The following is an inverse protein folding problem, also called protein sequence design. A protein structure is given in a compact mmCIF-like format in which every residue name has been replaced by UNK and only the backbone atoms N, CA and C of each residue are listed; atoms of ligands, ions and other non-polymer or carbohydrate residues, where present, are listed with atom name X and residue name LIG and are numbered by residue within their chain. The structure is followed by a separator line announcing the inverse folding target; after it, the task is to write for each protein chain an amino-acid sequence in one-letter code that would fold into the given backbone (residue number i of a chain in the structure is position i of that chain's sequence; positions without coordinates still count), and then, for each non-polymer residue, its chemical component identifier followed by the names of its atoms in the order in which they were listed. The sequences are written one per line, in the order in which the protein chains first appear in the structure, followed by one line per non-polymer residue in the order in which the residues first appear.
data_IF_482146961802
#
_entry.id   IF_482146961802
#
_cell.length_a   1.000
_cell.length_b   1.000
_cell.length_c   1.000
_cell.angle_alpha   90.00
_cell.angle_beta   90.00
_cell.angle_gamma   90.00
#
_symmetry.space_group_name_H-M   'P 1'
#
loop_
_entity.id
_entity.type
_entity.pdbx_description
1 polymer ?
#
# COMPACT_ATOMS: atom_id res chain seq x y z
N UNK A 1 8.65 11.04 1.61
CA UNK A 1 9.92 10.99 0.87
C UNK A 1 10.38 11.58 -0.14
N UNK A 2 11.46 11.92 -1.03
CA UNK A 2 11.89 12.92 -2.10
C UNK A 2 11.92 11.84 -2.93
N UNK A 3 11.34 12.30 -4.49
CA UNK A 3 11.32 11.41 -5.65
C UNK A 3 12.19 12.28 -6.57
N UNK A 4 13.04 12.65 -5.87
CA UNK A 4 14.00 13.54 -7.01
C UNK A 4 15.32 12.01 -7.67
N UNK A 5 14.99 12.25 -9.20
CA UNK A 5 15.25 11.25 -10.09
C UNK A 5 14.91 9.78 -9.94
N UNK A 6 13.36 9.87 -9.51
CA UNK A 6 12.59 8.63 -9.95
C UNK A 6 11.78 8.90 -10.88
N UNK A 7 11.57 8.37 -11.45
CA UNK A 7 10.62 8.16 -12.80
C UNK A 7 9.61 7.94 -12.16
N UNK A 8 8.36 8.83 -12.75
CA UNK A 8 7.40 9.16 -11.82
C UNK A 8 5.81 8.53 -12.71
N UNK A 9 4.86 8.05 -12.27
CA UNK A 9 3.83 7.68 -12.42
C UNK A 9 2.80 8.80 -11.87
N UNK A 10 2.29 8.50 -10.41
CA UNK A 10 1.98 9.92 -10.13
C UNK A 10 2.93 10.48 -8.92
N UNK A 11 3.25 11.58 -9.60
CA UNK A 11 3.94 12.82 -8.22
C UNK A 11 3.30 12.72 -6.80
N UNK A 12 1.88 12.81 -6.48
CA UNK A 12 1.44 12.58 -5.21
C UNK A 12 1.10 11.50 -4.71
N UNK A 13 1.43 10.42 -5.52
CA UNK A 13 0.89 9.12 -4.96
C UNK A 13 2.03 8.00 -4.82
N UNK A 14 3.31 8.29 -5.84
CA UNK A 14 4.03 7.78 -5.74
C UNK A 14 4.86 8.02 -4.39
N UNK A 15 5.59 6.69 -3.55
CA UNK A 15 6.36 6.63 -2.41
C UNK A 15 7.52 5.78 -2.65
N UNK A 16 8.59 6.15 -1.94
CA UNK A 16 9.66 5.23 -2.04
C UNK A 16 9.87 4.62 -0.80
N UNK A 17 10.30 3.23 -0.97
CA UNK A 17 10.11 2.24 0.23
C UNK A 17 11.59 1.52 0.25
N UNK A 18 11.83 0.84 1.26
CA UNK A 18 13.07 0.08 1.69
C UNK A 18 12.39 -1.55 2.00
N UNK A 19 13.27 -2.25 1.39
CA UNK A 19 13.19 -3.84 1.66
C UNK A 19 14.26 -4.40 2.80
N UNK A 20 13.47 -5.30 3.58
CA UNK A 20 15.17 -5.71 4.78
C UNK A 20 14.26 -7.03 4.83
N UNK A 21 15.37 -7.77 5.06
CA UNK A 21 15.02 -9.37 5.68
C UNK A 21 14.73 -9.11 7.15
N UNK A 22 15.78 -8.32 8.00
CA UNK A 22 15.45 -8.03 9.32
C UNK A 22 14.97 -6.82 9.90
N UNK A 23 14.15 -7.08 10.82
CA UNK A 23 13.44 -5.94 11.13
C UNK A 23 13.71 -4.37 11.71
N UNK A 24 15.07 -5.05 12.82
CA UNK A 24 15.85 -4.33 13.61
C UNK A 24 17.03 -3.24 12.66
N UNK A 25 16.96 -4.00 11.27
CA UNK A 25 17.90 -3.06 10.48
C UNK A 25 17.10 -2.54 9.63
N UNK A 26 15.57 -3.01 9.34
CA UNK A 26 14.65 -2.40 8.65
C UNK A 26 14.33 -0.87 8.90
N UNK A 27 13.66 -0.92 10.48
CA UNK A 27 13.89 0.02 11.19
C UNK A 27 14.72 1.19 11.55
N UNK A 28 16.08 1.22 11.68
CA UNK A 28 17.38 1.62 11.77
C UNK A 28 17.34 2.20 10.21
N UNK A 29 18.08 1.85 9.48
CA UNK A 29 17.74 2.41 7.99
C UNK A 29 16.45 3.32 7.64
N UNK A 30 15.20 2.83 7.80
CA UNK A 30 14.40 3.71 7.73
C UNK A 30 14.11 4.79 8.27
N UNK A 31 14.23 4.62 9.90
CA UNK A 31 14.37 5.99 10.38
C UNK A 31 15.13 7.19 9.73
N UNK A 32 16.57 6.74 10.16
CA UNK A 32 17.77 7.25 9.63
C UNK A 32 17.52 8.11 7.81
N UNK A 33 16.61 7.30 6.97
CA UNK A 33 16.23 7.55 5.66
C UNK A 33 15.24 8.88 5.89
N UNK A 34 14.51 8.86 6.94
CA UNK A 34 13.14 9.81 7.05
C UNK A 34 13.60 11.52 7.93
N UNK A 35 14.67 11.80 7.14
CA UNK A 35 15.80 13.22 7.29
C UNK A 35 14.53 14.22 6.79
N UNK A 36 14.47 15.10 7.73
CA UNK A 36 13.03 15.97 7.06
C UNK A 36 13.69 17.16 5.69
N UNK A 37 15.04 17.13 5.29
CA UNK A 37 15.24 17.58 4.22
C UNK A 37 14.61 16.89 2.88
N UNK A 38 14.74 15.56 3.24
CA UNK A 38 14.18 14.80 2.19
C UNK A 38 12.70 14.12 2.21
N UNK A 39 11.86 14.90 3.05
CA UNK A 39 10.71 15.25 2.68
C UNK A 39 9.97 15.78 1.51
N UNK A 40 8.59 15.34 0.84
CA UNK A 40 8.50 15.49 -0.37
C UNK A 40 7.83 16.85 0.04
N UNK A 41 8.11 17.94 -1.13
CA UNK A 41 7.13 18.95 -1.22
C UNK A 41 6.02 19.20 -0.98
N UNK A 42 5.15 20.03 -0.13
CA UNK A 42 3.75 19.96 -0.39
C UNK A 42 3.12 20.43 -1.61
N UNK A 43 4.09 20.73 -2.35
CA UNK A 43 3.49 21.50 -3.63
C UNK A 43 3.44 20.52 -4.84
N UNK A 44 3.82 19.47 -4.68
CA UNK A 44 3.44 18.11 -5.07
C UNK A 44 2.72 17.20 -4.32
N UNK A 45 2.30 16.95 -3.56
CA UNK A 45 1.95 15.99 -2.51
C UNK A 45 0.34 16.70 -2.66
N UNK A 46 0.33 18.06 -2.17
CA UNK A 46 -1.52 18.69 -2.27
C UNK A 46 -1.16 18.89 -0.68
N UNK A 47 -0.26 17.94 0.35
CA UNK A 47 -0.77 17.30 1.47
C UNK A 47 -0.24 18.41 2.52
N UNK A 48 -0.83 18.28 3.77
CA UNK A 48 0.08 19.15 4.98
C UNK A 48 1.41 18.75 4.51
N UNK A 49 2.60 19.84 5.49
CA UNK A 49 3.97 19.20 5.94
C UNK A 49 3.25 18.21 6.77
N UNK A 50 4.88 16.76 6.21
CA UNK A 50 4.93 15.73 7.06
C UNK A 50 5.51 15.70 8.21
N UNK A 51 4.70 15.33 9.17
CA UNK A 51 5.25 15.18 10.89
C UNK A 51 5.08 13.78 11.39
N UNK A 52 6.74 13.37 11.70
CA UNK A 52 6.72 12.09 11.79
C UNK A 52 7.68 11.83 13.17
N UNK A 53 5.92 12.05 14.74
CA UNK A 53 6.60 11.81 15.67
C UNK A 53 7.37 10.48 16.29
N UNK A 54 8.26 10.29 16.71
CA UNK A 54 9.09 9.09 17.54
C UNK A 54 8.31 8.99 18.82
N UNK A 55 7.54 8.19 19.13
CA UNK A 55 7.25 7.77 19.86
C UNK A 55 6.73 6.73 20.27
N UNK A 56 6.81 5.91 21.60
CA UNK A 56 5.98 4.45 21.72
C UNK A 56 4.44 4.94 22.25
N UNK A 57 3.93 5.85 21.94
CA UNK A 57 2.47 5.76 22.46
C UNK A 57 1.84 5.26 21.37
N UNK A 58 1.64 3.99 21.49
CA UNK A 58 1.19 2.70 20.72
C UNK A 58 -0.19 2.79 20.18
N UNK A 59 -0.96 2.52 18.94
CA UNK A 59 -2.41 2.47 19.08
C UNK A 59 -2.72 1.42 19.84
N UNK A 60 -4.32 1.62 20.24
CA UNK A 60 -4.75 1.33 21.11
C UNK A 60 -5.78 0.03 20.36
N UNK A 61 -6.22 -0.48 18.96
CA UNK A 61 -7.08 -0.82 18.42
C UNK A 61 -6.46 -1.26 17.53
N UNK A 62 -6.91 -2.69 17.32
CA UNK A 62 -6.48 -3.78 15.79
C UNK A 62 -7.89 -3.16 14.67
N UNK A 63 -7.97 -2.93 13.87
CA UNK A 63 -9.20 -2.95 13.07
C UNK A 63 -8.77 -4.04 11.95
N UNK A 64 -10.10 -4.86 11.91
CA UNK A 64 -10.07 -5.74 11.57
C UNK A 64 -11.29 -6.06 10.60
N UNK A 65 -10.69 -5.49 8.86
CA UNK A 65 -11.45 -5.22 7.69
C UNK A 65 -12.34 -6.85 7.17
N UNK A 66 -13.44 -6.93 7.84
CA UNK A 66 -13.93 -8.20 7.21
C UNK A 66 -14.24 -8.50 5.55
N UNK A 67 -14.03 -7.55 5.02
CA UNK A 67 -13.75 -7.59 3.04
C UNK A 67 -13.10 -7.67 2.72
N UNK A 68 -11.40 -7.69 3.83
CA UNK A 68 -10.10 -8.06 3.28
C UNK A 68 -9.87 -9.29 3.98
N UNK A 69 -10.19 -9.47 4.66
CA UNK A 69 -9.59 -10.49 5.73
C UNK A 69 -11.25 -11.31 5.91
N UNK A 70 -11.30 -13.11 6.37
CA UNK A 70 -9.68 -13.52 6.30
C UNK A 70 -8.74 -14.14 5.65
N UNK A 71 -7.78 -14.69 5.55
CA UNK A 71 -6.91 -14.56 4.27
C UNK A 71 -7.06 -15.98 3.43
N UNK A 72 -7.17 -15.88 2.24
CA UNK A 72 -7.74 -16.40 0.95
C UNK A 72 -7.04 -18.07 1.36
N UNK A 73 -6.09 -18.49 1.82
CA UNK A 73 -5.36 -19.45 2.16
C UNK A 73 -5.91 -20.37 3.45
N UNK A 74 -7.05 -21.22 3.63
CA UNK A 74 -7.42 -21.80 5.24
C UNK A 74 -6.78 -22.07 6.04
N UNK A 75 -5.70 -22.23 5.35
CA UNK A 75 -3.94 -22.95 6.13
C UNK A 75 -3.00 -21.86 6.46
N UNK A 76 -3.39 -20.68 6.33
CA UNK A 76 -2.80 -19.49 6.52
C UNK A 76 -3.39 -18.79 7.63
N UNK A 77 -5.03 -18.80 7.92
CA UNK A 77 -5.54 -18.30 8.58
C UNK A 77 -4.80 -18.16 10.44
N UNK A 78 -4.55 -19.27 10.48
CA UNK A 78 -4.20 -19.63 12.12
C UNK A 78 -3.09 -18.85 12.33
N UNK A 79 -2.04 -18.45 11.23
CA UNK A 79 -1.00 -17.46 11.63
C UNK A 79 -1.71 -16.39 11.42
N UNK A 80 -2.29 -16.18 10.76
CA UNK A 80 -3.03 -14.66 10.92
C UNK A 80 -3.64 -14.39 12.49
N UNK A 81 -4.43 -15.04 13.04
CA UNK A 81 -4.92 -15.21 14.13
C UNK A 81 -3.94 -15.04 15.45
N UNK A 82 -2.75 -15.85 14.99
CA UNK A 82 -1.98 -15.87 16.19
C UNK A 82 -1.16 -14.43 16.08
N UNK A 83 -1.05 -14.05 14.87
CA UNK A 83 -0.12 -12.63 14.98
C UNK A 83 -0.94 -11.80 15.83
N UNK A 84 -2.12 -11.52 15.48
CA UNK A 84 -2.70 -11.03 16.08
C UNK A 84 -3.16 -10.90 17.48
N UNK A 85 -3.39 -12.14 17.95
CA UNK A 85 -3.29 -12.23 19.19
C UNK A 85 -1.81 -11.61 20.00
N UNK A 86 -0.96 -11.78 19.72
CA UNK A 86 0.46 -11.60 20.21
C UNK A 86 0.18 -10.28 20.18
N UNK A 87 -0.06 -9.47 18.73
CA UNK A 87 -0.09 -7.76 18.65
C UNK A 87 -0.91 -7.16 19.83
N UNK A 88 -2.04 -8.10 20.03
CA UNK A 88 -3.14 -7.62 21.01
C UNK A 88 -2.36 -7.75 22.03
N UNK A 89 -1.48 -8.50 22.69
CA UNK A 89 -1.17 -9.06 23.95
C UNK A 89 0.47 -7.72 24.23
N UNK A 90 1.20 -7.80 22.80
CA UNK A 90 2.44 -7.16 22.94
C UNK A 90 2.06 -5.81 23.48
N UNK A 91 0.87 -5.23 23.04
CA UNK A 91 0.63 -3.82 23.28
C UNK A 91 -0.85 -2.93 23.65
N UNK A 92 -1.05 -4.26 24.01
CA UNK A 92 -2.71 -4.20 25.19
C UNK A 92 -3.85 -3.47 24.19
N UNK A 93 -3.96 -4.16 23.14
CA UNK A 93 -4.87 -3.65 22.27
C UNK A 93 -6.26 -4.34 22.07
N UNK A 94 -7.38 -3.94 21.58
CA UNK A 94 -8.09 -4.38 21.51
C UNK A 94 -8.94 -4.95 20.01
N UNK A 95 -9.50 -5.88 19.69
CA UNK A 95 -9.46 -6.24 17.97
C UNK A 95 -10.97 -5.82 17.49
N UNK A 96 -11.23 -4.91 16.56
CA UNK A 96 -12.08 -3.94 16.46
C UNK A 96 -12.50 -4.98 14.47
N UNK A 97 -13.54 -5.54 14.51
CA UNK A 97 -14.59 -5.83 13.38
C UNK A 97 -14.87 -5.03 12.32
N UNK A 98 -14.65 -4.42 11.30
CA UNK A 98 -15.54 -3.49 10.92
C UNK A 98 -15.11 -3.78 8.96
N UNK A 99 -16.51 -3.73 8.95
CA UNK A 99 -16.42 -3.38 7.48
C UNK A 99 -16.06 -2.25 6.77
N UNK A 100 -14.93 -2.44 5.91
CA UNK A 100 -13.95 -1.36 5.48
C UNK A 100 -14.67 -0.57 4.36
N UNK A 101 -15.44 -0.79 3.41
CA UNK A 101 -16.14 -0.53 2.35
C UNK A 101 -17.33 0.03 2.82
N UNK A 102 -17.65 -0.54 3.53
CA UNK A 102 -19.51 -0.05 4.28
C UNK A 102 -19.25 0.91 5.34
N UNK A 103 -18.12 1.30 5.66
CA UNK A 103 -17.79 2.07 6.87
C UNK A 103 -17.31 3.37 5.75
N UNK A 104 -16.40 3.16 4.91
CA UNK A 104 -16.17 4.46 4.29
C UNK A 104 -17.51 5.11 3.38
N UNK A 105 -18.42 3.99 3.22
CA UNK A 105 -19.32 4.94 1.83
C UNK A 105 -20.63 5.23 3.13
N UNK A 106 -20.45 4.76 4.33
CA UNK A 106 -21.82 5.48 5.30
C UNK A 106 -21.23 6.59 6.02
N UNK A 107 -20.02 7.07 5.55
CA UNK A 107 -19.82 8.66 6.03
C UNK A 107 -20.11 9.53 5.26
N UNK A 108 -20.46 10.78 5.94
CA UNK A 108 -21.54 11.98 5.83
C UNK A 108 -20.66 12.66 4.83
N UNK A 109 -18.99 12.25 4.89
CA UNK A 109 -18.60 13.85 4.29
C UNK A 109 -18.62 13.34 2.35
N UNK A 110 -18.81 13.80 1.53
CA UNK A 110 -19.51 13.72 0.35
C UNK A 110 -18.03 13.54 -0.81
N UNK A 111 -16.61 13.71 -0.20
CA UNK A 111 -15.79 13.00 -0.64
C UNK A 111 -15.05 12.00 -0.38
N UNK A 112 -15.11 12.05 1.15
CA UNK A 112 -14.33 10.56 2.11
C UNK A 112 -15.42 9.13 2.05
N UNK A 113 -16.64 9.76 1.74
CA UNK A 113 -17.70 8.49 1.55
C UNK A 113 -17.48 7.91 -0.06
N UNK A 114 -16.94 8.59 -0.92
CA UNK A 114 -17.41 8.26 -2.73
C UNK A 114 -15.31 7.80 -3.19
N UNK A 115 -16.18 6.52 -3.31
CA UNK A 115 -14.72 5.42 -3.81
C UNK A 115 -14.48 6.05 -5.55
N UNK A 116 -15.55 6.42 -6.13
CA UNK A 116 -15.60 6.64 -7.52
C UNK A 116 -14.92 7.88 -7.51
N UNK A 117 -15.58 9.01 -7.20
CA UNK A 117 -14.53 10.25 -7.12
C UNK A 117 -12.64 10.07 -6.91
N UNK A 118 -12.63 9.56 -5.71
CA UNK A 118 -11.42 9.42 -5.21
C UNK A 118 -10.23 8.58 -6.06
N UNK A 119 -10.67 7.47 -7.18
CA UNK A 119 -10.46 6.36 -7.71
C UNK A 119 -10.37 7.28 -8.53
N UNK A 120 -11.07 8.23 -9.37
CA UNK A 120 -11.17 9.01 -10.64
C UNK A 120 -10.09 10.40 -10.31
N UNK A 121 -10.03 10.61 -9.22
CA UNK A 121 -9.16 11.83 -8.74
C UNK A 121 -7.55 11.21 -9.02
N UNK A 122 -7.50 9.75 -8.03
CA UNK A 122 -5.71 9.23 -8.01
C UNK A 122 -5.65 8.90 -9.41
N UNK A 123 -6.55 8.53 -10.38
CA UNK A 123 -6.43 7.96 -11.95
C UNK A 123 -5.46 8.84 -12.73
N UNK A 124 -5.91 10.15 -12.44
CA UNK A 124 -5.78 11.83 -13.17
C UNK A 124 -4.54 11.90 -12.78
N UNK A 125 -4.12 12.24 -11.39
CA UNK A 125 -2.69 12.53 -10.67
C UNK A 125 -1.92 11.55 -11.24
N UNK A 126 -2.17 10.14 -11.29
CA UNK A 126 -0.90 9.17 -12.53
C UNK A 126 -1.15 9.03 -13.63
N UNK A 127 -2.32 9.91 -14.61
CA UNK A 127 -2.03 9.65 -15.48
C UNK A 127 -1.33 10.94 -16.06
N UNK A 128 -1.78 12.02 -15.52
CA UNK A 128 -1.17 13.56 -16.51
C UNK A 128 0.43 13.55 -15.79
N UNK A 129 1.12 12.98 -14.80
CA UNK A 129 2.19 13.28 -14.22
C UNK A 129 3.17 12.22 -15.07
N UNK A 130 2.66 11.16 -15.27
CA UNK A 130 3.70 9.56 -16.05
C UNK A 130 3.41 10.72 -17.98
N UNK A 131 2.19 11.05 -17.64
CA UNK A 131 2.81 11.52 -19.48
C UNK A 131 3.10 12.77 -19.73
N UNK A 132 3.16 13.86 -18.68
CA UNK A 132 3.86 14.97 -18.58
C UNK A 132 5.61 14.71 -18.71
N UNK A 133 5.64 13.77 -18.22
CA UNK A 133 7.41 13.59 -17.52
C UNK A 133 7.82 12.32 -18.63
N UNK A 134 7.14 11.30 -18.57
CA UNK A 134 7.38 10.14 -19.37
C UNK A 134 6.93 10.01 -20.65
N UNK A 135 5.87 10.06 -21.02
CA UNK A 135 5.29 9.51 -21.99
C UNK A 135 5.31 10.57 -23.01
N UNK A 136 4.69 11.79 -22.84
CA UNK A 136 5.06 12.55 -24.07
C UNK A 136 6.58 12.85 -24.23
N UNK A 137 7.26 12.80 -23.64
CA UNK A 137 8.75 13.07 -24.54
C UNK A 137 9.30 11.95 -24.89
N UNK A 138 8.75 10.71 -24.17
CA UNK A 138 9.31 9.42 -24.94
C UNK A 138 8.68 9.47 -26.39
N UNK A 139 7.71 9.35 -26.84
CA UNK A 139 6.69 9.37 -28.00
C UNK A 139 7.54 10.35 -28.99
N UNK A 140 7.58 11.97 -28.14
CA UNK A 140 8.38 13.04 -29.33
C UNK A 140 9.68 12.39 -29.68
N UNK A 141 10.40 12.07 -28.71
CA UNK A 141 11.86 11.57 -29.61
C UNK A 141 12.12 10.54 -30.18
N UNK A 142 11.31 9.46 -29.75
CA UNK A 142 11.05 7.65 -30.65
C UNK A 142 10.35 8.62 -31.96
N UNK A 143 9.47 9.26 -31.99
CA UNK A 143 9.08 9.50 -33.52
C UNK A 143 10.16 10.17 -34.12
N UNK A 144 11.12 11.19 -33.93
CA UNK A 144 12.19 11.94 -34.14
C UNK A 144 12.95 10.94 -34.88
N UNK A 145 13.33 9.73 -33.85
CA UNK A 145 14.61 9.04 -34.24
C UNK A 145 14.46 8.07 -35.42
N UNK A 146 12.99 7.44 -35.21
CA UNK A 146 12.54 6.02 -35.94
C UNK A 146 11.19 6.54 -36.81
N UNK A 147 11.23 7.73 -37.65
CA UNK A 147 10.46 7.74 -38.85
C UNK A 147 8.99 7.98 -38.36
N UNK A 148 8.52 8.55 -37.20
CA UNK A 148 7.46 8.79 -36.71
C UNK A 148 6.74 7.51 -35.84
N UNK A 149 7.28 6.04 -35.95
CA UNK A 149 7.03 4.93 -35.28
C UNK A 149 6.53 5.67 -34.01
N UNK A 150 5.73 4.38 -33.13
CA UNK A 150 5.75 4.52 -31.64
C UNK A 150 6.57 3.85 -31.09
N UNK A 151 7.27 4.42 -29.54
CA UNK A 151 7.75 3.19 -29.13
C UNK A 151 7.66 2.23 -28.62
N UNK A 152 8.26 0.84 -28.37
CA UNK A 152 7.80 -0.11 -28.00
C UNK A 152 7.69 -0.61 -26.29
N UNK A 153 6.77 0.16 -25.96
CA UNK A 153 6.46 -0.07 -24.45
C UNK A 153 5.48 -0.94 -24.59
N UNK A 154 5.19 -1.85 -22.78
CA UNK A 154 4.42 -2.43 -22.45
C UNK A 154 2.97 -2.64 -22.98
N UNK A 155 2.76 -3.60 -23.39
CA UNK A 155 1.10 -3.46 -24.25
C UNK A 155 -0.11 -2.96 -23.13
N UNK A 156 0.11 -2.91 -21.93
CA UNK A 156 -0.69 -2.68 -20.72
C UNK A 156 -0.63 -1.19 -20.77
N UNK A 157 0.40 -0.21 -21.10
CA UNK A 157 0.67 1.23 -21.12
C UNK A 157 0.22 1.89 -22.56
N UNK A 158 0.11 0.75 -23.72
CA UNK A 158 0.32 1.54 -25.10
C UNK A 158 -1.30 2.06 -25.51
N UNK A 159 -2.08 1.54 -25.11
CA UNK A 159 -3.57 1.97 -25.09
C UNK A 159 -3.44 3.57 -24.85
N UNK A 160 -3.34 3.55 -23.11
CA UNK A 160 -3.42 4.66 -22.84
C UNK A 160 -2.96 6.07 -23.06
N UNK A 161 -1.35 5.81 -23.40
CA UNK A 161 -0.73 6.71 -24.31
C UNK A 161 -0.75 7.00 -25.76
N UNK A 162 -1.65 6.24 -26.34
CA UNK A 162 -1.98 6.48 -27.45
C UNK A 162 -3.37 7.28 -27.36
N UNK A 163 -4.32 6.96 -27.07
CA UNK A 163 -5.82 7.18 -26.79
C UNK A 163 -5.66 8.55 -26.02
N UNK A 164 -3.98 9.21 -25.17
CA UNK A 164 -3.59 10.75 -24.45
C UNK A 164 -4.67 11.90 -24.73
N UNK A 165 -5.69 12.23 -24.12
CA UNK A 165 -6.28 13.15 -24.38
C UNK A 165 -5.64 14.37 -23.14
N UNK A 166 -5.61 15.56 -23.66
CA UNK A 166 -5.09 16.59 -23.16
C UNK A 166 -6.21 17.39 -22.68
N UNK A 167 -6.98 17.53 -23.55
CA UNK A 167 -8.36 18.37 -23.38
C UNK A 167 -8.97 17.53 -22.07
N UNK A 168 -9.21 16.24 -21.60
CA UNK A 168 -9.66 15.95 -20.77
C UNK A 168 -8.10 15.51 -19.55
N UNK A 169 -7.44 15.06 -19.46
CA UNK A 169 -6.36 14.98 -18.74
C UNK A 169 -5.25 15.92 -18.87
N UNK A 170 -5.33 17.25 -17.96
CA UNK A 170 -4.48 18.31 -18.30
C UNK A 170 -4.22 18.52 -16.61
N UNK A 171 -4.00 20.05 -16.34
CA UNK A 171 -3.15 20.57 -15.09
C UNK A 171 -4.66 21.40 -14.36
N UNK A 172 -5.61 21.54 -15.15
CA UNK A 172 -7.00 22.31 -14.49
C UNK A 172 -7.46 20.95 -13.42
N UNK A 173 -7.23 19.72 -14.35
CA UNK A 173 -8.09 18.36 -13.85
C UNK A 173 -6.91 17.99 -12.52
N UNK A 174 -5.57 18.29 -13.08
CA UNK A 174 -4.64 17.06 -11.83
C UNK A 174 -4.85 18.18 -10.85
N UNK A 175 -4.73 19.45 -10.78
CA UNK A 175 -5.10 20.56 -9.02
C UNK A 175 -6.27 20.14 -9.15
N UNK A 176 -7.73 20.09 -9.32
CA UNK A 176 -8.59 19.53 -8.88
C UNK A 176 -8.68 18.37 -8.23
N UNK A 177 -7.63 17.43 -8.83
CA UNK A 177 -7.55 15.92 -8.10
C UNK A 177 -6.85 15.97 -6.74
N UNK A 178 -6.09 16.47 -6.95
CA UNK A 178 -4.83 17.15 -5.35
C UNK A 178 -5.72 17.39 -4.87
N UNK A 179 -6.78 18.29 -4.86
CA UNK A 179 -7.91 19.12 -3.90
C UNK A 179 -8.83 17.63 -3.11
N UNK A 180 -9.19 16.86 -4.46
CA UNK A 180 -10.08 15.59 -3.60
C UNK A 180 -8.99 14.73 -3.03
N UNK A 181 -8.00 14.17 -3.29
CA UNK A 181 -7.21 13.66 -2.50
C UNK A 181 -7.06 14.33 -1.48
N UNK A 182 -6.52 15.29 -0.69
CA UNK A 182 -6.41 16.46 0.03
C UNK A 182 -7.87 16.21 1.21
N UNK A 183 -9.06 16.17 0.21
CA UNK A 183 -10.24 15.85 1.38
C UNK A 183 -10.37 14.63 1.59
N UNK A 184 -9.95 13.50 0.91
CA UNK A 184 -10.00 12.11 1.42
C UNK A 184 -9.00 11.94 2.57
N UNK A 185 -7.79 12.41 2.37
CA UNK A 185 -6.92 12.36 3.47
C UNK A 185 -7.27 13.16 4.63
N UNK A 186 -8.20 14.07 4.67
CA UNK A 186 -8.11 15.06 5.63
C UNK A 186 -9.58 14.13 6.56
N UNK A 187 -10.44 13.49 5.67
CA UNK A 187 -11.50 12.46 5.92
C UNK A 187 -10.69 11.18 6.99
N UNK A 188 -10.11 10.85 6.15
CA UNK A 188 -9.57 9.31 6.55
C UNK A 188 -8.42 10.32 7.87
N UNK A 189 -7.79 10.51 8.09
CA UNK A 189 -7.38 11.19 9.44
C UNK A 189 -7.96 11.72 10.42
N UNK A 190 -9.33 12.32 9.91
CA UNK A 190 -10.41 12.56 11.23
C UNK A 190 -11.11 11.80 11.57
N UNK A 191 -11.55 11.05 10.65
CA UNK A 191 -12.62 10.14 11.04
C UNK A 191 -12.58 8.67 11.20
N UNK A 192 -11.84 8.12 10.33
CA UNK A 192 -11.11 6.74 10.40
C UNK A 192 -9.80 6.46 11.38
N UNK A 193 -8.56 7.01 11.05
CA UNK A 193 -7.25 6.90 11.30
C UNK A 193 -7.19 7.62 12.13
N UNK A 194 -7.92 8.47 13.36
CA UNK A 194 -7.38 9.65 13.70
C UNK A 194 -6.36 9.44 15.26
N UNK A 195 -6.25 10.83 15.37
CA UNK A 195 -5.16 10.87 16.62
C UNK A 195 -5.74 11.62 17.61
N UNK A 196 -5.61 10.67 18.55
CA UNK A 196 -5.86 11.13 20.04
C UNK A 196 -4.84 11.99 20.71
N UNK A 197 -5.20 12.61 21.94
CA UNK A 197 -4.04 13.34 23.17
C UNK A 197 -2.75 12.15 22.90
N UNK A 198 -2.85 10.91 23.06
CA UNK A 198 -2.01 9.96 23.38
C UNK A 198 -1.25 9.63 22.65
N UNK A 199 -2.63 9.21 21.25
CA UNK A 199 -1.31 8.37 20.09
C UNK A 199 -2.00 9.19 18.53
N UNK A 200 -0.96 9.34 17.64
CA UNK A 200 -0.82 9.95 16.42
C UNK A 200 -1.69 9.22 15.44
N UNK A 201 -2.14 8.16 15.96
CA UNK A 201 -3.18 6.78 15.35
C UNK A 201 -3.41 5.73 16.61
N UNK A 202 -4.72 6.61 16.72
CA UNK A 202 -5.94 5.60 17.60
C UNK A 202 -5.47 3.81 17.66
N UNK A 203 -5.51 3.74 15.97
CA UNK A 203 -5.40 2.29 15.33
C UNK A 203 -4.50 2.23 14.49
N UNK A 204 -4.47 0.63 14.31
CA UNK A 204 -3.30 -0.14 13.71
C UNK A 204 -4.28 -0.74 12.65
N UNK A 205 -4.66 -0.74 11.34
CA UNK A 205 -5.93 -1.67 10.32
C UNK A 205 -4.75 -2.33 9.85
N UNK A 206 -5.29 -4.15 9.83
CA UNK A 206 -4.93 -5.20 8.89
C UNK A 206 -5.25 -5.49 7.95
N UNK A 207 -4.35 -5.63 6.39
CA UNK A 207 -5.46 -5.97 5.34
C UNK A 207 -3.93 -7.22 4.99
N UNK A 208 -4.51 -8.17 4.13
CA UNK A 208 -3.89 -8.94 2.79
C UNK A 208 -3.66 -7.94 1.31
N UNK A 209 -2.32 -7.03 1.26
CA UNK A 209 -1.90 -7.08 -0.27
C UNK A 209 -1.84 -8.06 -0.91
N UNK A 210 -1.42 -9.08 -0.52
CA UNK A 210 -0.92 -9.93 -1.25
C UNK A 210 -1.89 -11.69 -2.02
N UNK A 211 -1.64 -12.75 -1.82
CA UNK A 211 -2.08 -13.69 -2.38
C UNK A 211 -2.81 -14.57 -1.02
N UNK A 212 -3.16 -13.99 0.02
CA UNK A 212 -3.91 -14.67 1.19
C UNK A 212 -2.92 -15.95 1.53
N UNK A 213 -1.45 -16.30 1.39
CA UNK A 213 -0.74 -17.39 1.57
C UNK A 213 -1.14 -18.86 0.17
N UNK A 214 -1.83 -17.88 -0.77
CA UNK A 214 -1.33 -18.64 -1.99
C UNK A 214 -0.09 -18.43 -2.77
N UNK A 215 0.50 -19.29 -3.31
CA UNK A 215 1.63 -18.83 -4.63
C UNK A 215 0.47 -18.10 -5.72
N UNK A 216 1.97 -17.58 -6.04
CA UNK A 216 1.96 -16.20 -7.42
C UNK A 216 3.02 -16.67 -8.36
N UNK A 217 2.48 -17.28 -9.56
CA UNK A 217 3.41 -17.62 -10.86
C UNK A 217 3.83 -16.83 -12.02
N UNK A 218 4.51 -16.49 -12.32
CA UNK A 218 5.12 -16.01 -13.46
C UNK A 218 4.57 -16.23 -14.57
N UNK A 219 4.12 -17.87 -15.09
CA UNK A 219 3.09 -18.29 -15.79
C UNK A 219 1.66 -17.85 -15.26
N UNK A 220 1.03 -16.86 -16.53
CA UNK A 220 -0.15 -15.88 -16.65
C UNK A 220 -1.53 -17.64 -15.93
N UNK A 221 -1.33 -18.76 -16.60
CA UNK A 221 -2.34 -19.61 -16.73
C UNK A 221 -2.46 -20.41 -15.29
N UNK A 222 -1.18 -20.69 -14.89
CA UNK A 222 -1.23 -21.35 -12.91
C UNK A 222 -1.81 -20.04 -12.43
N UNK A 223 -1.83 -19.28 -12.28
CA UNK A 223 -2.80 -18.44 -11.41
C UNK A 223 -4.08 -18.35 -11.86
N UNK A 224 -4.82 -19.25 -13.01
CA UNK A 224 -5.89 -19.56 -12.93
C UNK A 224 -6.94 -20.69 -12.05
N UNK A 225 -5.62 -21.57 -11.44
CA UNK A 225 -6.19 -22.61 -10.82
C UNK A 225 -6.32 -21.72 -9.06
N UNK A 226 -7.56 -22.52 -8.80
CA UNK A 226 -8.11 -22.04 -6.84
C UNK A 226 -6.67 -21.94 -5.91
N UNK A 227 -5.89 -22.94 -6.82
CA UNK A 227 -4.99 -23.21 -5.46
C UNK A 227 -3.79 -21.85 -5.68
N UNK A 228 -3.71 -20.79 -6.20
CA UNK A 228 -2.79 -19.87 -6.84
C UNK A 228 -3.67 -18.89 -6.79
N UNK A 229 -2.75 -17.36 -6.60
CA UNK A 229 -3.43 -16.34 -6.73
C UNK A 229 -2.61 -15.24 -7.44
N UNK A 230 -3.16 -14.09 -8.12
CA UNK A 230 -2.48 -13.38 -8.25
C UNK A 230 -2.63 -11.99 -7.39
N UNK A 231 -1.66 -11.33 -7.02
CA UNK A 231 -1.26 -10.22 -6.32
C UNK A 231 -1.92 -9.13 -6.52
N UNK A 232 -2.33 -7.94 -5.34
CA UNK A 232 -3.76 -7.20 -5.23
C UNK A 232 -4.67 -7.62 -5.87
N UNK A 233 -4.89 -8.73 -6.04
CA UNK A 233 -6.52 -8.81 -6.18
C UNK A 233 -7.44 -7.99 -5.37
N UNK A 234 -8.67 -7.65 -6.07
CA UNK A 234 -9.94 -6.81 -4.80
C UNK A 234 -10.63 -7.91 -4.73
N UNK A 235 -10.80 -8.00 -3.19
CA UNK A 235 -11.40 -8.97 -2.48
C UNK A 235 -13.05 -8.59 -3.07
N UNK A 236 -13.81 -10.04 -3.33
CA UNK A 236 -15.64 -9.99 -3.27
C UNK A 236 -15.93 -8.69 -1.88
N UNK A 237 -16.72 -7.92 -2.26
CA UNK A 237 -17.14 -6.98 -1.59
C UNK A 237 -16.65 -5.72 -1.19
N UNK A 238 -15.18 -5.84 -1.30
CA UNK A 238 -14.29 -4.81 -1.35
C UNK A 238 -14.47 -3.60 -2.57
N UNK A 239 -14.65 -2.12 -2.23
CA UNK A 239 -14.30 -1.15 -3.15
C UNK A 239 -13.18 -1.30 -3.84
N UNK A 240 -12.36 -1.21 -3.09
CA UNK A 240 -10.76 -1.24 -3.94
C UNK A 240 -10.26 -2.20 -3.94
N UNK A 241 -8.84 -2.35 -4.15
CA UNK A 241 -8.10 -3.11 -3.87
C UNK A 241 -7.18 -2.68 -2.99
N UNK A 242 -6.72 -3.74 -1.96
CA UNK A 242 -5.83 -3.08 -0.68
C UNK A 242 -4.39 -1.95 -1.40
N UNK A 243 -3.94 -2.73 -1.85
CA UNK A 243 -2.86 -1.54 -2.65
C UNK A 243 -3.54 -0.51 -2.94
N UNK A 244 -4.56 -0.19 -3.40
CA UNK A 244 -5.15 1.43 -3.82
C UNK A 244 -5.45 2.21 -2.42
N UNK A 245 -5.62 1.58 -1.16
CA UNK A 245 -6.26 2.20 0.06
C UNK A 245 -4.92 3.59 0.15
N UNK A 246 -3.76 3.35 0.49
CA UNK A 246 -2.79 4.46 0.73
C UNK A 246 -2.60 5.61 0.00
N UNK A 247 -2.52 4.72 -1.56
CA UNK A 247 -2.48 5.69 -2.59
C UNK A 247 -4.01 6.74 -2.47
N UNK A 248 -5.13 6.81 -2.25
CA UNK A 248 -6.05 7.54 -1.75
C UNK A 248 -6.12 8.39 -0.59
N UNK A 249 -5.78 7.13 0.83
CA UNK A 249 -5.55 8.60 1.67
C UNK A 249 -4.52 8.81 2.45
N UNK A 250 -3.27 8.63 1.52
CA UNK A 250 -2.09 8.88 2.25
C UNK A 250 -0.88 8.64 3.16
N UNK A 251 -1.61 7.35 4.06
CA UNK A 251 -1.48 6.41 5.38
C UNK A 251 -0.27 6.00 4.74
N UNK A 252 0.52 5.18 5.94
CA UNK A 252 1.58 4.47 6.02
C UNK A 252 0.86 3.22 6.05
N UNK A 253 1.97 2.32 5.15
CA UNK A 253 1.37 0.81 4.99
C UNK A 253 2.28 -0.26 4.66
N UNK A 254 2.57 -1.03 5.93
CA UNK A 254 3.42 -1.85 5.82
C UNK A 254 3.57 -3.00 5.93
N UNK A 255 4.26 -4.08 5.15
CA UNK A 255 3.92 -5.76 4.73
C UNK A 255 5.17 -6.14 5.52
N UNK A 256 4.62 -6.88 6.58
CA UNK A 256 5.53 -7.77 7.52
C UNK A 256 5.28 -8.96 7.11
N UNK A 257 6.19 -10.25 7.11
CA UNK A 257 5.80 -11.63 6.74
C UNK A 257 5.88 -12.30 8.33
N UNK A 258 4.75 -12.48 8.65
CA UNK A 258 4.03 -13.72 9.81
C UNK A 258 4.10 -14.99 9.64
N UNK A 259 4.47 -15.46 8.81
CA UNK A 259 4.62 -16.98 8.92
C UNK A 259 4.74 -17.48 7.04
N UNK A 260 4.76 -18.82 6.89
CA UNK A 260 4.56 -19.03 5.69
C UNK A 260 3.87 -20.71 5.79
N UNK A 261 2.97 -21.23 4.68
CA UNK A 261 2.09 -22.53 4.48
C UNK A 261 3.23 -23.23 3.12
N UNK A 262 2.72 -24.70 3.50
CA UNK A 262 2.95 -25.16 2.45
C UNK A 262 2.06 -25.62 1.27
N UNK A 263 2.52 -25.64 -0.10
CA UNK A 263 2.07 -26.23 -1.47
C UNK A 263 2.85 -26.72 -2.18
N UNK A 264 1.72 -27.56 -2.79
CA UNK A 264 2.22 -28.63 -3.83
C UNK A 264 2.52 -27.72 -5.26
N UNK A 265 3.60 -27.11 -5.58
CA UNK A 265 3.90 -26.62 -6.79
C UNK A 265 3.76 -27.03 -8.18
N UNK A 266 3.16 -26.70 -9.20
CA UNK A 266 2.42 -26.91 -10.25
C UNK A 266 3.55 -26.89 -11.24
N UNK A 267 4.90 -26.33 -10.97
CA UNK A 267 6.16 -25.73 -11.54
C UNK A 267 7.24 -27.10 -11.09
N UNK A 268 7.21 -27.37 -9.75
CA UNK A 268 8.41 -28.33 -9.27
C UNK A 268 8.06 -29.44 -8.88
N UNK A 269 6.69 -29.91 -9.09
CA UNK A 269 5.96 -31.01 -8.96
C UNK A 269 6.22 -32.03 -7.60
N UNK A 270 7.54 -30.43 -6.34
CA UNK A 270 7.27 -31.07 -4.89
C UNK A 270 6.56 -29.93 -3.83
N UNK A 271 6.43 -30.14 -2.52
CA UNK A 271 6.30 -29.19 -1.48
C UNK A 271 6.76 -28.35 -1.55
N UNK A 272 6.63 -27.05 -1.34
CA UNK A 272 6.64 -25.94 -1.62
C UNK A 272 6.81 -24.99 -0.18
N UNK A 273 7.61 -23.93 0.29
CA UNK A 273 6.39 -22.89 0.83
C UNK A 273 6.41 -21.60 0.33
N UNK A 274 5.00 -21.16 0.75
CA UNK A 274 4.79 -19.86 0.34
C UNK A 274 4.70 -18.38 1.94
N UNK A 275 5.46 -17.84 1.98
CA UNK A 275 5.36 -16.49 2.97
C UNK A 275 3.77 -16.24 3.21
N UNK A 276 3.51 -16.40 4.39
CA UNK A 276 2.41 -15.66 4.98
C UNK A 276 2.71 -13.77 4.99
N UNK A 277 2.00 -13.39 4.82
CA UNK A 277 2.28 -11.94 4.72
C UNK A 277 0.84 -10.70 5.31
N UNK A 278 1.41 -9.86 6.14
CA UNK A 278 -0.18 -9.22 5.89
C UNK A 278 0.83 -7.55 6.09
N UNK A 279 -0.25 -6.54 5.72
CA UNK A 279 0.00 -4.99 5.79
C UNK A 279 -0.54 -4.52 7.49
N UNK A 280 0.53 -3.80 8.07
CA UNK A 280 -0.17 -2.96 8.86
C UNK A 280 0.12 -1.35 8.60
N UNK A 281 -1.42 -1.02 8.74
CA UNK A 281 -1.55 0.69 8.29
C UNK A 281 -2.30 1.65 9.79
N UNK A 282 -1.19 2.82 9.60
CA UNK A 282 -1.63 3.76 10.46
C UNK A 282 -1.78 4.94 10.04
N UNK A 283 -1.88 6.65 10.52
CA UNK A 283 -2.54 7.38 10.27
C UNK A 283 -1.26 7.98 9.21
N UNK A 284 -1.37 8.54 7.55
CA UNK A 284 -0.09 9.59 7.71
C UNK A 284 1.07 10.23 8.77
N UNK A 285 1.92 10.00 8.90
CA UNK A 285 3.04 10.92 9.60
C UNK A 285 3.32 9.89 10.91
N UNK A 286 2.49 8.83 11.60
CA UNK A 286 2.49 7.68 12.31
C UNK A 286 3.92 6.56 11.86
N UNK A 287 3.98 6.62 10.39
CA UNK A 287 5.61 5.70 10.29
C UNK A 287 6.39 5.90 11.36
N UNK A 288 6.95 6.59 12.25
CA UNK A 288 7.83 6.20 13.31
C UNK A 288 7.25 5.17 14.32
N UNK A 289 5.90 5.55 14.38
CA UNK A 289 5.38 4.38 15.84
C UNK A 289 5.28 3.04 15.20
N UNK A 290 4.70 2.84 13.89
CA UNK A 290 5.17 1.75 13.22
C UNK A 290 6.02 1.28 13.41
N UNK A 291 7.30 1.82 12.97
CA UNK A 291 8.66 1.00 12.83
C UNK A 291 9.22 0.60 14.57
N UNK A 292 8.45 1.55 15.65
CA UNK A 292 8.69 1.26 16.56
C UNK A 292 7.64 -0.10 17.53
N UNK A 293 6.63 -0.16 17.12
CA UNK A 293 5.82 -1.37 16.83
C UNK A 293 6.33 -2.66 16.34
N UNK A 294 6.87 -2.21 15.11
CA UNK A 294 7.75 -3.48 14.48
C UNK A 294 9.06 -3.59 15.20
N UNK A 295 10.06 -3.22 15.97
CA UNK A 295 11.02 -3.23 16.72
C UNK A 295 10.40 -3.97 17.78
N UNK A 296 9.67 -3.33 18.49
CA UNK A 296 8.83 -4.44 19.54
C UNK A 296 8.25 -5.55 19.59
N UNK A 297 7.74 -5.92 18.12
CA UNK A 297 7.12 -7.53 17.84
C UNK A 297 8.48 -8.05 17.71
N UNK A 298 9.64 -7.33 16.86
CA UNK A 298 10.76 -8.62 16.95
C UNK A 298 11.27 -8.76 17.92
N UNK A 299 11.74 -8.06 19.36
CA UNK A 299 12.54 -7.75 20.17
C UNK A 299 11.62 -9.29 21.21
N UNK A 300 10.05 -9.13 21.33
CA UNK A 300 9.26 -10.10 21.64
C UNK A 300 9.41 -11.35 20.79
N UNK A 301 9.97 -11.55 19.71
CA UNK A 301 10.00 -12.81 18.56
C UNK A 301 8.66 -13.19 18.11
N UNK A 302 7.70 -12.16 17.91
CA UNK A 302 6.42 -11.98 17.06
C UNK A 302 6.66 -11.71 15.42
N UNK A 303 7.94 -10.92 14.98
CA UNK A 303 8.21 -10.95 14.11
C UNK A 303 9.98 -11.50 14.11
N UNK A 304 10.21 -11.62 13.17
CA UNK A 304 12.01 -12.57 12.79
C UNK A 304 12.57 -12.04 11.72
N UNK A 305 13.70 -12.26 11.65
CA UNK A 305 14.60 -12.26 10.29
C UNK A 305 14.24 -13.33 9.17
N UNK A 306 13.55 -12.79 8.34
CA UNK A 306 13.86 -13.90 7.34
C UNK A 306 14.70 -14.48 6.31
N UNK A 307 14.79 -15.80 6.04
CA UNK A 307 15.97 -16.60 5.40
C UNK A 307 15.99 -16.24 3.65
N UNK A 308 17.09 -16.56 3.40
CA UNK A 308 16.86 -16.84 1.89
C UNK A 308 16.74 -18.14 1.41
N UNK A 309 16.50 -18.25 0.37
CA UNK A 309 16.26 -19.59 0.00
C UNK A 309 14.94 -20.38 -0.23
N UNK A 310 14.80 -21.78 0.31
CA UNK A 310 13.38 -22.52 0.06
C UNK A 310 12.22 -22.29 1.51
N UNK A 311 12.74 -21.66 2.72
CA UNK A 311 11.56 -21.47 3.49
C UNK A 311 12.04 -19.64 3.92
N UNK A 312 10.94 -19.34 4.46
CA UNK A 312 11.16 -17.98 5.00
C UNK A 312 11.38 -17.67 6.77
N UNK A 313 11.31 -18.79 7.29
CA UNK A 313 12.29 -18.96 8.76
C UNK A 313 12.83 -20.21 8.59
#
# INVERSE_FOLDING_TARGET
MSLERVIPLGAATDTAGVFSRDPHKWVKFAKAWYAPHLYQDTSITGLSPLVVPDTDAFPKTIIYPTDYLPLNNPAAEPILESFIKEMARVFDMRVKKINFTATVQNATDPIGSNFTIMIIATSIINAWTSWLVVGKPLITAWKDMFEGRFPPIEPARRLGWIGFNESVTNQANYDAALEIKRQAVAWYEGEFQYSTPESCSESVMLYDIGTGGLPSFRERLLNESPDASYMAVRPEGAAVRGATICPIFGCADFTVPIGQVPYQSNVTFHEEMVPVTINMVVKRGCDFVLYNMIEKLADEGVLKTVKTGKTAY
#
